data_IF_542016874512
#
_entry.id   IF_542016874512
#
_cell.length_a   1.000
_cell.length_b   1.000
_cell.length_c   1.000
_cell.angle_alpha   90.00
_cell.angle_beta   90.00
_cell.angle_gamma   90.00
#
_symmetry.space_group_name_H-M   'P 1'
#
loop_
_entity.id
_entity.type
_entity.pdbx_description
1 polymer ?
#
# COMPACT_ATOMS: atom_id res chain seq x y z
N UNK A 1 -28.16 -0.81 13.51
CA UNK A 1 -26.83 -0.11 12.78
C UNK A 1 -25.46 -0.84 12.88
N UNK A 2 -25.13 -1.15 11.70
CA UNK A 2 -24.36 -2.62 11.82
C UNK A 2 -24.01 -3.40 10.37
N UNK A 3 -24.59 -3.32 9.76
CA UNK A 3 -24.54 -4.54 8.36
C UNK A 3 -23.86 -3.48 7.31
N UNK A 4 -23.71 -1.85 7.21
CA UNK A 4 -23.68 -1.17 6.00
C UNK A 4 -22.40 -0.75 6.04
N UNK A 5 -21.68 -1.06 6.98
CA UNK A 5 -20.10 -0.43 6.52
C UNK A 5 -18.72 -1.76 6.27
N UNK A 6 -19.32 -2.81 6.23
CA UNK A 6 -18.95 -4.15 5.67
C UNK A 6 -18.36 -3.92 4.60
N UNK A 7 -19.56 -3.70 3.51
CA UNK A 7 -19.25 -3.82 1.77
C UNK A 7 -18.27 -2.32 1.95
N UNK A 8 -18.41 -1.43 2.31
CA UNK A 8 -17.63 -0.37 2.11
C UNK A 8 -16.33 -0.36 2.25
N UNK A 9 -15.50 -1.05 3.61
CA UNK A 9 -14.49 -1.45 4.14
C UNK A 9 -13.76 -2.64 3.57
N UNK A 10 -14.84 -3.49 3.00
CA UNK A 10 -13.79 -5.17 2.18
C UNK A 10 -14.20 -3.74 0.51
N UNK A 11 -14.48 -3.07 0.13
CA UNK A 11 -14.24 -2.48 -0.96
C UNK A 11 -12.27 -1.71 -1.24
N UNK A 12 -12.46 -0.54 0.05
CA UNK A 12 -11.57 -0.23 0.39
C UNK A 12 -10.25 -0.80 0.79
N UNK A 13 -10.30 -2.12 1.55
CA UNK A 13 -9.44 -2.86 1.50
C UNK A 13 -9.13 -3.69 0.25
N UNK A 14 -9.61 -4.03 -0.55
CA UNK A 14 -9.43 -4.86 -1.90
C UNK A 14 -8.83 -3.89 -3.02
N UNK A 15 -9.05 -2.43 -2.88
CA UNK A 15 -8.16 -1.42 -3.88
C UNK A 15 -7.07 -1.51 -2.99
N UNK A 16 -6.91 -0.98 -1.67
CA UNK A 16 -5.83 -0.48 -0.76
C UNK A 16 -5.01 -2.17 -1.18
N UNK A 17 -4.96 -3.19 -1.37
CA UNK A 17 -4.42 -4.60 -2.34
C UNK A 17 -3.58 -4.41 -2.90
N UNK A 18 -5.01 -4.23 -4.30
CA UNK A 18 -4.39 -3.93 -5.63
C UNK A 18 -3.22 -2.49 -5.51
N UNK A 19 -3.33 -1.79 -4.98
CA UNK A 19 -2.44 -0.54 -4.84
C UNK A 19 -0.72 -0.62 -4.31
N UNK A 20 -0.78 -1.60 -3.13
CA UNK A 20 0.34 -2.35 -2.64
C UNK A 20 0.94 -3.23 -3.76
N UNK A 21 0.53 -4.08 -4.44
CA UNK A 21 0.70 -5.08 -5.50
C UNK A 21 1.42 -4.51 -6.63
N UNK A 22 0.97 -3.08 -7.25
CA UNK A 22 1.07 -2.50 -8.21
C UNK A 22 2.37 -1.59 -7.87
N UNK A 23 1.92 -0.43 -7.10
CA UNK A 23 2.82 0.33 -6.47
C UNK A 23 4.15 -0.26 -5.60
N UNK A 24 4.04 -1.48 -4.79
CA UNK A 24 4.91 -1.68 -4.06
C UNK A 24 6.53 -2.42 -5.20
N UNK A 25 6.42 -3.00 -5.94
CA UNK A 25 7.01 -3.41 -6.92
C UNK A 25 8.15 -1.99 -7.80
N UNK A 26 7.32 -1.05 -8.41
CA UNK A 26 7.34 0.06 -8.74
C UNK A 26 8.61 0.98 -7.63
N UNK A 27 7.96 1.07 -6.42
CA UNK A 27 8.79 2.03 -5.58
C UNK A 27 9.97 1.14 -5.10
N UNK A 28 9.72 -0.16 -5.14
CA UNK A 28 10.64 -1.25 -4.66
C UNK A 28 12.05 -0.62 -5.90
N UNK A 29 11.65 -0.88 -7.13
CA UNK A 29 12.85 -0.82 -7.89
C UNK A 29 13.04 0.02 -7.87
N UNK A 30 12.49 1.41 -7.77
CA UNK A 30 13.22 3.03 -7.95
C UNK A 30 13.78 3.40 -6.83
N UNK A 31 13.32 2.85 -5.51
CA UNK A 31 14.50 3.06 -4.36
C UNK A 31 15.32 1.90 -3.86
N UNK A 32 15.63 1.17 -4.65
CA UNK A 32 16.78 0.13 -4.43
C UNK A 32 17.21 -0.47 -5.73
N UNK A 33 17.27 -0.08 -6.88
CA UNK A 33 17.67 -0.24 -7.90
C UNK A 33 19.33 -1.12 -8.20
N UNK A 34 20.15 -0.17 -8.01
CA UNK A 34 21.63 -0.28 -7.12
C UNK A 34 21.79 -1.41 -6.85
N UNK A 35 20.87 -1.61 -5.73
CA UNK A 35 21.26 -2.67 -4.68
C UNK A 35 20.38 -3.78 -5.15
N UNK A 36 19.47 -3.78 -5.86
CA UNK A 36 19.18 -5.11 -6.58
C UNK A 36 19.90 -5.30 -7.50
N UNK A 37 20.47 -4.85 -8.19
CA UNK A 37 21.97 -5.10 -8.91
C UNK A 37 23.09 -5.94 -8.19
N UNK A 38 23.60 -5.38 -7.20
CA UNK A 38 24.91 -5.93 -6.36
C UNK A 38 23.72 -6.96 -5.39
N UNK A 39 22.39 -7.17 -5.14
CA UNK A 39 21.93 -8.45 -4.85
C UNK A 39 21.87 -7.80 -2.99
N UNK A 40 22.16 -7.07 -2.52
CA UNK A 40 22.74 -6.68 -1.30
C UNK A 40 21.57 -6.21 -0.36
N UNK A 41 19.97 -6.63 -1.23
CA UNK A 41 18.67 -6.13 -0.26
C UNK A 41 18.41 -5.38 1.02
N UNK A 42 18.49 -4.27 1.27
CA UNK A 42 17.98 -4.28 2.88
C UNK A 42 16.14 -4.48 2.86
N UNK A 43 15.92 -5.54 3.58
CA UNK A 43 14.58 -6.34 3.58
C UNK A 43 13.65 -5.61 4.12
N UNK A 44 14.54 -4.02 5.28
CA UNK A 44 13.48 -3.53 6.46
C UNK A 44 12.97 -2.35 5.26
N UNK A 45 13.72 -1.49 3.84
CA UNK A 45 13.38 -1.23 2.76
C UNK A 45 12.36 -1.51 1.93
N UNK A 46 12.23 -2.92 1.81
CA UNK A 46 12.02 -3.66 0.61
C UNK A 46 9.61 -3.92 1.40
N UNK A 47 10.20 -4.37 2.85
CA UNK A 47 8.65 -4.44 3.49
C UNK A 47 8.05 -3.03 3.28
N UNK A 48 8.57 -1.77 3.53
CA UNK A 48 8.33 -0.32 3.92
C UNK A 48 7.63 -0.17 2.66
N UNK A 49 8.22 -0.47 1.54
CA UNK A 49 8.18 -0.05 -0.04
C UNK A 49 6.65 -0.39 -0.52
N UNK A 50 5.78 -1.75 0.26
CA UNK A 50 4.87 -2.72 0.17
C UNK A 50 3.42 -1.75 1.56
N UNK A 51 4.18 -1.96 2.80
CA UNK A 51 3.27 -1.36 3.28
C UNK A 51 2.77 0.23 3.56
N UNK A 52 3.86 1.05 2.81
CA UNK A 52 3.03 2.61 2.70
C UNK A 52 2.07 2.53 2.01
N UNK A 53 2.09 2.18 0.16
CA UNK A 53 1.30 2.39 -0.19
C UNK A 53 -0.18 1.89 0.24
N UNK A 54 -0.25 0.53 0.98
CA UNK A 54 -1.41 0.09 1.81
C UNK A 54 -2.21 1.05 2.50
N UNK A 55 -0.65 1.70 3.46
CA UNK A 55 -1.75 2.45 4.25
C UNK A 55 -1.67 3.40 3.82
N UNK A 56 -1.46 4.04 2.88
CA UNK A 56 -1.91 5.51 2.50
C UNK A 56 -3.02 5.37 1.71
N UNK A 57 -3.49 4.52 0.47
CA UNK A 57 -4.65 3.76 -0.11
C UNK A 57 -5.84 3.51 1.01
N UNK A 58 -4.93 2.96 2.24
CA UNK A 58 -6.42 2.48 3.32
C UNK A 58 -7.29 3.93 4.02
N UNK A 59 -6.33 4.30 4.13
CA UNK A 59 -6.34 5.81 5.18
C UNK A 59 -7.22 7.23 4.08
N UNK A 60 -6.96 6.84 2.83
CA UNK A 60 -7.34 7.86 2.03
C UNK A 60 -9.23 7.41 1.61
N UNK A 61 -8.83 6.25 1.72
CA UNK A 61 -10.69 5.39 1.48
C UNK A 61 -11.36 5.41 2.29
N UNK A 62 -10.83 5.98 3.76
CA UNK A 62 -11.77 5.26 5.10
C UNK A 62 -12.38 7.22 5.44
N UNK A 63 -14.12 6.60 5.74
CA UNK A 63 -14.96 7.56 5.82
C UNK A 63 -14.71 8.68 6.82
N UNK A 64 -13.66 8.87 7.21
CA UNK A 64 -13.18 9.95 8.18
C UNK A 64 -12.23 10.86 7.54
N UNK A 65 -11.40 10.46 6.70
CA UNK A 65 -10.44 11.61 5.55
C UNK A 65 -11.13 11.51 4.67
N UNK A 66 -12.41 12.56 4.69
CA UNK A 66 -13.15 13.17 3.34
C UNK A 66 -11.76 14.34 3.29
N UNK A 67 -11.60 14.28 1.83
CA UNK A 67 -10.31 15.31 1.86
C UNK A 67 -11.71 16.57 1.66
N UNK A 68 -11.70 17.53 2.47
CA UNK A 68 -12.44 19.02 2.17
C UNK A 68 -12.68 19.54 0.79
#
# INVERSE_FOLDING_TARGET
MGKFLTPHIHWCLRRAFITMWIVGPVLTLINQWEVILTLDLNWWKVALTFVVPFVVSLSGSLPGHAKE
#
